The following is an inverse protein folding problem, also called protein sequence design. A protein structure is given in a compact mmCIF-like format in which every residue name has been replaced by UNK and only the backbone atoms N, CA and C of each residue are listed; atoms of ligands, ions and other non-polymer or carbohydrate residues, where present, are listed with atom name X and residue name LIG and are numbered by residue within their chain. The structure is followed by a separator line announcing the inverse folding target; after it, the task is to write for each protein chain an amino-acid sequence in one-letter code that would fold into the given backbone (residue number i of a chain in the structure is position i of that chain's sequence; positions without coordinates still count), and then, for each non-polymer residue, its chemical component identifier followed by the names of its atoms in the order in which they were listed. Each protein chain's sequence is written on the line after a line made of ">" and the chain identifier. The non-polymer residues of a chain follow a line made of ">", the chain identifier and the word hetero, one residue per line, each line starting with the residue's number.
data_IF_123984984942
#
_entry.id   IF_123984984942
#
_cell.length_a   1.000
_cell.length_b   1.000
_cell.length_c   1.000
_cell.angle_alpha   90.00
_cell.angle_beta   90.00
_cell.angle_gamma   90.00
#
_symmetry.space_group_name_H-M   'P 1'
#
loop_
_entity.id
_entity.type
_entity.pdbx_description
1 polymer ?
#
# COMPACT_ATOMS: atom_id res chain seq x y z
N UNK A 1 6.53 72.83 -48.46
CA UNK A 1 6.65 71.51 -48.38
C UNK A 1 7.33 70.92 -46.78
N UNK A 2 6.84 70.42 -45.54
CA UNK A 2 7.76 70.03 -44.12
C UNK A 2 7.48 68.56 -44.10
N UNK A 3 8.64 67.89 -44.81
CA UNK A 3 9.13 66.58 -44.52
C UNK A 3 9.27 66.32 -43.32
N UNK A 4 8.48 65.74 -42.57
CA UNK A 4 8.06 65.06 -41.22
C UNK A 4 8.76 63.16 -41.27
N UNK A 5 9.78 63.59 -40.79
CA UNK A 5 10.59 62.16 -40.55
C UNK A 5 10.05 61.52 -39.59
N UNK A 6 9.89 60.37 -39.44
CA UNK A 6 9.08 59.32 -38.26
C UNK A 6 10.13 58.59 -38.13
N UNK A 7 10.83 59.13 -36.81
CA UNK A 7 11.86 58.48 -36.28
C UNK A 7 10.85 57.26 -35.19
N UNK A 8 10.85 55.78 -35.66
CA UNK A 8 10.59 54.35 -35.38
C UNK A 8 11.65 53.90 -34.11
N UNK A 9 11.56 54.24 -33.03
CA UNK A 9 11.99 53.69 -31.87
C UNK A 9 11.99 52.21 -31.73
N UNK A 10 12.79 51.57 -32.02
CA UNK A 10 12.31 49.87 -31.57
C UNK A 10 12.97 49.38 -30.36
N UNK A 11 12.29 49.58 -29.59
CA UNK A 11 12.65 49.49 -28.17
C UNK A 11 13.25 47.51 -28.13
N UNK A 12 14.19 47.33 -28.40
CA UNK A 12 14.93 45.70 -28.18
C UNK A 12 14.41 45.35 -26.34
N UNK A 13 13.32 44.68 -26.22
CA UNK A 13 13.34 43.92 -24.75
C UNK A 13 13.75 43.34 -24.72
N UNK A 14 14.94 43.08 -24.11
CA UNK A 14 15.85 41.72 -23.68
C UNK A 14 15.25 41.05 -22.28
N UNK A 15 15.00 40.03 -23.08
CA UNK A 15 14.22 39.48 -21.70
C UNK A 15 15.56 38.07 -21.53
N UNK A 16 15.59 39.32 -19.79
CA UNK A 16 16.90 37.87 -19.30
C UNK A 16 16.13 36.83 -18.94
N UNK A 17 16.67 35.81 -19.41
CA UNK A 17 16.30 34.25 -18.75
C UNK A 17 17.15 34.62 -17.25
N UNK A 18 17.06 34.73 -16.04
CA UNK A 18 17.60 34.44 -15.27
C UNK A 18 17.99 32.75 -14.96
N UNK A 19 18.69 32.10 -15.22
CA UNK A 19 19.20 30.66 -15.14
C UNK A 19 19.41 30.44 -13.67
N UNK A 20 18.28 30.52 -12.67
CA UNK A 20 18.94 29.84 -11.22
C UNK A 20 19.12 28.78 -11.73
N UNK A 21 20.85 28.75 -11.37
CA UNK A 21 21.48 27.51 -10.93
C UNK A 21 21.14 27.21 -9.48
N UNK A 22 19.90 26.30 -9.12
CA UNK A 22 20.08 25.84 -8.23
C UNK A 22 20.60 24.47 -7.91
N UNK A 23 21.74 24.56 -7.11
CA UNK A 23 22.56 23.31 -6.83
C UNK A 23 21.54 22.69 -6.11
N UNK A 24 20.89 21.41 -6.85
CA UNK A 24 20.24 20.55 -6.20
C UNK A 24 21.15 19.09 -5.64
N UNK A 25 21.52 19.29 -4.49
CA UNK A 25 22.02 18.20 -3.74
C UNK A 25 21.17 17.40 -3.83
N UNK A 26 20.98 16.11 -4.48
CA UNK A 26 20.95 15.06 -4.60
C UNK A 26 20.79 14.25 -3.34
N UNK A 27 20.41 14.58 -2.06
CA UNK A 27 19.97 13.91 -1.11
C UNK A 27 18.72 13.12 -1.28
N UNK A 28 19.14 12.30 -2.51
CA UNK A 28 17.80 11.50 -3.33
C UNK A 28 17.31 10.18 -1.93
N UNK A 29 16.60 10.96 -1.12
CA UNK A 29 15.71 10.23 -0.32
C UNK A 29 14.65 9.75 -1.03
N UNK A 30 14.07 8.86 -1.04
CA UNK A 30 13.30 7.93 -2.60
C UNK A 30 11.96 8.31 -1.43
N UNK A 31 11.02 9.46 -0.99
CA UNK A 31 9.96 9.63 -0.56
C UNK A 31 9.08 8.63 -0.08
N UNK A 32 8.63 7.90 1.07
CA UNK A 32 8.00 6.57 0.96
C UNK A 32 6.59 6.99 0.53
N UNK A 33 6.30 6.07 -0.49
CA UNK A 33 4.84 5.89 -0.77
C UNK A 33 3.56 5.92 0.47
N UNK A 34 2.65 5.75 0.36
CA UNK A 34 1.47 5.68 0.71
C UNK A 34 1.15 4.66 1.11
N UNK A 35 1.68 3.68 0.39
CA UNK A 35 2.22 2.16 0.32
C UNK A 35 2.92 1.83 1.59
N UNK A 36 4.14 2.39 1.17
CA UNK A 36 5.32 2.10 2.13
C UNK A 36 5.16 3.01 3.40
N UNK A 37 4.46 3.75 3.85
CA UNK A 37 3.82 4.32 5.23
C UNK A 37 3.15 3.45 5.94
N UNK A 38 1.99 3.36 5.08
CA UNK A 38 1.23 1.66 5.49
C UNK A 38 1.92 0.78 6.08
N UNK A 39 2.50 -0.19 5.04
CA UNK A 39 3.47 -1.09 5.84
C UNK A 39 4.53 -0.78 7.40
N UNK A 40 4.66 0.16 6.81
CA UNK A 40 5.58 0.41 8.12
C UNK A 40 5.14 0.82 9.93
N UNK A 41 3.70 0.98 9.43
CA UNK A 41 2.41 1.15 10.23
C UNK A 41 2.02 -0.34 11.02
N UNK A 42 1.82 -0.97 9.58
CA UNK A 42 1.20 -2.76 10.48
C UNK A 42 2.72 -3.35 10.77
N UNK A 43 3.52 -2.95 10.71
CA UNK A 43 4.68 -4.12 11.23
C UNK A 43 4.91 -3.21 12.51
N UNK A 44 5.00 -1.90 12.72
CA UNK A 44 4.99 -1.39 14.35
C UNK A 44 3.74 -2.22 15.17
N UNK A 45 2.27 -1.76 14.18
CA UNK A 45 0.76 -2.05 15.08
C UNK A 45 1.29 -4.11 15.02
N UNK A 46 1.47 -4.98 14.91
CA UNK A 46 2.09 -6.24 14.94
C UNK A 46 3.06 -6.58 16.10
N UNK A 47 3.64 -5.69 15.94
CA UNK A 47 4.40 -5.15 17.50
C UNK A 47 3.86 -5.28 18.34
N UNK A 48 3.28 -4.05 18.57
CA UNK A 48 2.65 -3.58 19.62
C UNK A 48 1.52 -4.99 19.81
N UNK A 49 0.65 -5.81 19.14
CA UNK A 49 0.27 -6.47 19.54
C UNK A 49 0.82 -7.72 19.90
N UNK A 50 1.88 -8.32 19.88
CA UNK A 50 2.89 -8.67 20.56
C UNK A 50 3.29 -8.56 22.21
N UNK A 51 2.79 -7.07 22.42
CA UNK A 51 3.42 -6.83 23.43
C UNK A 51 1.86 -6.70 24.62
N UNK A 52 1.00 -6.88 24.05
CA UNK A 52 -0.55 -6.94 24.68
C UNK A 52 -1.07 -5.80 24.23
N UNK A 53 -0.54 -4.55 23.55
CA UNK A 53 -0.81 -3.35 23.71
C UNK A 53 -1.82 -2.69 22.31
N UNK A 54 -2.77 -3.75 22.31
CA UNK A 54 -4.03 -3.78 21.65
C UNK A 54 -4.90 -2.34 21.04
N UNK A 55 -5.04 -1.62 21.63
CA UNK A 55 -5.53 -0.42 20.68
C UNK A 55 -4.60 0.34 20.70
N UNK A 56 -3.11 0.19 21.06
CA UNK A 56 -2.12 1.23 20.12
C UNK A 56 -1.97 0.91 18.92
N UNK A 57 -2.05 -0.74 18.66
CA UNK A 57 -2.31 -1.60 17.37
C UNK A 57 -3.42 -1.63 16.83
N UNK A 58 -4.66 -1.21 17.28
CA UNK A 58 -5.56 -1.13 16.13
C UNK A 58 -5.61 0.91 15.79
N UNK A 59 -5.28 1.83 16.21
CA UNK A 59 -4.89 3.03 15.96
C UNK A 59 -4.23 3.19 14.70
N UNK A 60 -2.88 2.29 15.01
CA UNK A 60 -2.07 2.35 13.76
C UNK A 60 -2.64 1.74 12.53
N UNK A 61 -3.25 0.47 12.78
CA UNK A 61 -3.53 -0.15 11.44
C UNK A 61 -5.14 0.84 10.72
N UNK A 62 -5.81 1.38 11.82
CA UNK A 62 -6.70 2.33 10.98
C UNK A 62 -5.78 3.29 10.07
N UNK A 63 -4.67 3.92 10.66
CA UNK A 63 -4.07 4.68 9.93
C UNK A 63 -3.10 3.78 8.74
N UNK A 64 -3.01 3.05 9.09
CA UNK A 64 -2.43 2.33 7.52
C UNK A 64 -3.37 2.11 6.56
N UNK A 65 -4.60 1.47 7.05
CA UNK A 65 -5.78 1.14 6.36
C UNK A 65 -6.25 2.73 5.52
N UNK A 66 -5.88 3.35 6.08
CA UNK A 66 -6.46 5.12 5.48
C UNK A 66 -5.62 4.88 4.23
N UNK A 67 -4.28 5.10 4.56
CA UNK A 67 -3.18 5.53 3.53
C UNK A 67 -3.15 4.00 2.44
N UNK A 68 -3.50 2.88 2.69
CA UNK A 68 -3.73 1.80 1.82
C UNK A 68 -4.81 2.14 0.77
N UNK A 69 -6.11 2.79 1.37
CA UNK A 69 -7.07 3.08 0.69
C UNK A 69 -6.34 4.39 -0.36
N UNK A 70 -5.94 5.21 -0.44
CA UNK A 70 -5.32 6.18 -0.75
C UNK A 70 -4.29 5.55 -1.55
N UNK A 71 -3.84 4.74 -1.42
CA UNK A 71 -2.63 3.75 -2.69
C UNK A 71 -3.45 2.98 -3.47
N UNK A 72 -4.25 2.79 -3.39
CA UNK A 72 -5.02 1.71 -3.77
C UNK A 72 -6.26 2.81 -5.00
N UNK A 73 -6.20 4.18 -4.71
CA UNK A 73 -7.56 4.77 -5.49
C UNK A 73 -6.72 5.32 -6.53
N UNK A 74 -5.06 5.77 -6.03
CA UNK A 74 -4.46 5.92 -6.90
C UNK A 74 -3.80 4.90 -7.91
N UNK A 75 -3.39 3.80 -7.75
CA UNK A 75 -3.16 2.64 -8.40
C UNK A 75 -3.82 1.37 -7.93
N UNK A 76 -4.94 1.80 -8.81
CA UNK A 76 -6.17 0.40 -8.10
C UNK A 76 -5.42 -0.94 -9.37
N UNK A 77 -5.58 -2.18 -8.65
CA UNK A 77 -5.45 -3.65 -9.32
C UNK A 77 -3.24 -3.86 -8.67
N UNK A 78 -3.13 -3.40 -7.75
CA UNK A 78 -1.82 -4.04 -7.07
C UNK A 78 -2.39 -4.92 -5.79
N UNK A 79 -2.03 -6.03 -6.60
CA UNK A 79 -2.03 -7.25 -5.20
C UNK A 79 -1.47 -7.23 -3.57
N UNK A 80 -0.64 -6.51 -3.63
CA UNK A 80 0.18 -6.71 -2.29
C UNK A 80 -0.53 -4.86 -1.75
N UNK A 81 -1.59 -4.14 -2.39
CA UNK A 81 -2.14 -3.60 -1.63
C UNK A 81 -3.02 -3.71 -1.16
N UNK A 82 -4.06 -4.69 -1.76
CA UNK A 82 -5.27 -5.71 -1.92
C UNK A 82 -4.90 -6.58 -0.87
N UNK A 83 -4.27 -6.75 -0.33
CA UNK A 83 -3.65 -7.86 0.34
C UNK A 83 -3.22 -7.23 2.10
N UNK A 84 -2.87 -5.81 1.83
CA UNK A 84 -2.76 -5.39 3.28
C UNK A 84 -3.95 -4.50 3.69
N UNK A 85 -4.92 -4.03 2.65
CA UNK A 85 -6.70 -3.74 2.88
C UNK A 85 -7.14 -5.03 3.34
N UNK A 86 -7.18 -5.97 2.92
CA UNK A 86 -7.94 -6.79 3.68
C UNK A 86 -7.40 -7.35 4.99
N UNK A 87 -6.33 -7.49 5.18
CA UNK A 87 -4.98 -8.00 6.53
C UNK A 87 -5.98 -6.37 7.65
N UNK A 88 -5.88 -5.37 7.33
CA UNK A 88 -5.93 -4.13 7.76
C UNK A 88 -7.66 -4.11 8.83
N UNK A 89 -8.48 -4.21 7.54
CA UNK A 89 -9.71 -4.30 7.53
C UNK A 89 -10.54 -5.68 8.29
N UNK A 90 -9.61 -6.81 8.61
CA UNK A 90 -9.80 -7.90 9.16
C UNK A 90 -9.34 -7.94 10.64
N UNK A 91 -8.01 -6.88 11.04
CA UNK A 91 -8.06 -6.83 12.31
C UNK A 91 -8.64 -5.31 12.98
N UNK A 92 -9.03 -4.88 12.01
CA UNK A 92 -10.33 -3.73 13.08
C UNK A 92 -11.77 -4.26 13.08
N UNK A 93 -11.55 -5.83 12.92
CA UNK A 93 -13.14 -6.82 13.09
C UNK A 93 -14.38 -6.54 11.78
N UNK A 94 -13.69 -5.79 10.71
CA UNK A 94 -14.58 -6.50 9.62
C UNK A 94 -13.88 -7.51 8.58
N UNK A 95 -14.20 -8.50 8.98
CA UNK A 95 -14.09 -9.91 8.25
C UNK A 95 -14.20 -9.77 7.18
N UNK A 96 -15.70 -9.46 6.55
CA UNK A 96 -16.63 -9.37 5.39
C UNK A 96 -16.28 -8.48 4.00
N UNK A 97 -15.81 -7.24 4.27
CA UNK A 97 -15.31 -6.55 3.45
C UNK A 97 -13.61 -6.84 3.42
N UNK A 98 -12.62 -7.78 4.79
CA UNK A 98 -11.54 -8.02 4.37
C UNK A 98 -11.89 -8.73 3.98
N UNK A 99 -12.67 -9.88 3.64
CA UNK A 99 -12.52 -11.02 2.41
C UNK A 99 -12.52 -10.59 0.99
N UNK A 100 -13.51 -9.53 0.51
CA UNK A 100 -13.15 -9.16 -0.47
C UNK A 100 -12.18 -8.79 -0.71
N UNK A 101 -11.55 -7.63 -0.04
CA UNK A 101 -10.09 -7.41 -0.84
C UNK A 101 -8.95 -8.37 -0.97
N UNK A 102 -9.53 -9.45 -0.44
CA UNK A 102 -8.30 -10.74 -0.58
C UNK A 102 -9.00 -11.34 -1.77
N UNK A 103 -10.23 -11.44 -1.92
CA UNK A 103 -10.33 -11.86 -3.16
C UNK A 103 -10.45 -11.60 -4.67
N UNK A 104 -10.78 -10.03 -4.48
CA UNK A 104 -10.08 -9.03 -5.39
C UNK A 104 -8.51 -8.95 -5.69
N UNK A 105 -7.43 -9.13 -4.80
CA UNK A 105 -6.17 -9.41 -5.08
C UNK A 105 -6.27 -10.55 -5.18
N UNK A 106 -6.81 -12.11 -5.04
CA UNK A 106 -6.54 -13.25 -5.99
C UNK A 106 -7.18 -13.49 -7.05
N UNK A 107 -7.87 -12.77 -7.72
CA UNK A 107 -8.20 -12.26 -9.03
C UNK A 107 -7.08 -11.64 -9.87
N UNK A 108 -6.46 -10.89 -9.37
CA UNK A 108 -5.15 -10.51 -9.75
C UNK A 108 -3.71 -11.46 -10.02
N UNK A 109 -3.26 -12.07 -8.79
CA UNK A 109 -2.64 -12.76 -8.62
C UNK A 109 -3.54 -14.50 -7.77
N UNK A 110 -3.80 -15.57 -8.18
CA UNK A 110 -4.46 -16.52 -7.64
C UNK A 110 -3.28 -17.13 -6.87
N UNK A 111 -1.98 -16.87 -6.42
CA UNK A 111 -0.64 -17.50 -5.99
C UNK A 111 0.18 -16.50 -5.32
N UNK A 112 -0.87 -15.36 -4.67
CA UNK A 112 0.03 -14.56 -4.12
C UNK A 112 0.17 -15.35 -2.53
N UNK A 113 1.60 -15.27 -2.04
CA UNK A 113 1.54 -15.86 -0.96
C UNK A 113 1.05 -15.28 0.06
N UNK A 114 0.93 -14.33 0.63
CA UNK A 114 0.58 -13.20 1.82
C UNK A 114 -1.03 -13.76 1.65
N UNK A 115 -1.68 -13.06 0.45
CA UNK A 115 -2.83 -13.76 0.58
C UNK A 115 -3.34 -14.99 0.89
N UNK A 116 -3.15 -15.57 0.16
CA UNK A 116 -3.59 -17.17 0.62
C UNK A 116 -3.19 -17.36 1.87
N UNK A 117 -2.17 -16.70 2.50
CA UNK A 117 -2.29 -16.78 4.41
C UNK A 117 -2.89 -16.69 4.87
N UNK A 118 -3.40 -14.76 4.61
CA UNK A 118 -4.00 -14.14 5.66
C UNK A 118 -5.63 -14.25 5.55
N UNK A 119 -5.89 -14.84 4.46
CA UNK A 119 -7.48 -15.26 3.69
C UNK A 119 -7.47 -16.56 4.42
N UNK A 120 -6.66 -17.70 4.44
CA UNK A 120 -6.42 -19.07 5.27
C UNK A 120 -6.86 -18.63 6.62
N UNK A 121 -6.15 -17.72 7.34
CA UNK A 121 -6.25 -17.03 8.54
C UNK A 121 -7.86 -16.69 8.87
N UNK A 122 -8.24 -15.61 7.86
CA UNK A 122 -9.58 -15.16 8.10
C UNK A 122 -10.70 -16.50 8.03
N UNK A 123 -10.79 -17.54 7.33
CA UNK A 123 -11.53 -18.88 7.08
C UNK A 123 -11.07 -19.33 8.31
N UNK A 124 -10.22 -19.47 9.12
CA UNK A 124 -10.13 -20.26 10.76
C UNK A 124 -10.55 -19.63 11.29
N UNK A 125 -10.90 -18.22 11.53
CA UNK A 125 -11.49 -17.49 12.73
C UNK A 125 -12.81 -17.36 12.34
N UNK A 126 -13.04 -17.71 11.05
CA UNK A 126 -14.69 -17.92 11.04
C UNK A 126 -15.42 -19.01 10.92
N UNK A 127 -15.01 -20.01 11.73
CA UNK A 127 -14.98 -21.35 11.39
C UNK A 127 -15.61 -21.90 10.02
N UNK A 128 -14.28 -21.75 9.14
CA UNK A 128 -14.24 -22.14 7.37
C UNK A 128 -12.96 -23.00 7.15
N UNK A 129 -13.24 -23.83 7.97
CA UNK A 129 -11.91 -24.76 7.58
C UNK A 129 -11.09 -25.20 6.57
N UNK A 130 -12.68 -25.79 5.67
CA UNK A 130 -12.11 -26.71 4.29
C UNK A 130 -11.62 -25.46 3.85
N UNK A 131 -12.27 -24.41 3.55
CA UNK A 131 -11.57 -23.31 2.63
C UNK A 131 -9.96 -22.83 3.52
N UNK A 132 -9.80 -22.75 4.46
CA UNK A 132 -8.24 -22.72 5.05
C UNK A 132 -7.60 -23.33 4.53
N UNK A 133 -8.10 -24.37 4.40
CA UNK A 133 -7.14 -26.20 3.94
C UNK A 133 -6.42 -25.71 2.48
N UNK A 134 -7.75 -25.72 1.71
CA UNK A 134 -7.42 -25.23 -0.10
C UNK A 134 -6.93 -23.48 0.34
N UNK A 135 -6.57 -22.91 0.64
CA UNK A 135 -5.51 -21.88 1.13
C UNK A 135 -4.10 -22.38 1.34
N UNK A 136 -4.03 -23.04 2.04
CA UNK A 136 -2.64 -23.75 2.83
C UNK A 136 -2.38 -24.95 1.34
N UNK A 137 -3.13 -25.46 0.60
CA UNK A 137 -3.03 -26.19 -0.51
C UNK A 137 -1.92 -25.38 -1.38
N UNK A 138 -2.81 -23.87 -2.04
CA UNK A 138 -1.95 -23.49 -2.93
C UNK A 138 -0.40 -23.07 -2.38
N UNK A 139 0.13 -22.87 -1.31
CA UNK A 139 1.32 -22.51 -0.50
C UNK A 139 1.70 -23.61 -0.04
N UNK A 140 1.66 -24.75 -0.67
CA UNK A 140 2.29 -26.46 -0.54
C UNK A 140 3.49 -25.58 -1.54
N UNK A 141 4.98 -26.16 -1.30
CA UNK A 141 5.84 -26.02 -2.15
C UNK A 141 6.54 -24.64 -2.19
N UNK A 142 6.27 -23.49 -1.58
CA UNK A 142 6.79 -22.27 -1.62
C UNK A 142 8.04 -21.80 -1.05
N UNK A 143 8.15 -22.70 -0.16
CA UNK A 143 9.33 -22.87 1.25
C UNK A 143 9.39 -21.34 1.79
N UNK A 144 8.54 -20.91 2.02
CA UNK A 144 7.77 -19.60 2.96
C UNK A 144 7.16 -19.95 4.27
N UNK A 145 8.00 -18.84 5.30
CA UNK A 145 6.78 -18.99 6.44
C UNK A 145 5.29 -18.83 6.59
N UNK A 146 5.02 -18.62 5.37
CA UNK A 146 3.08 -18.15 5.69
C UNK A 146 2.88 -19.46 5.64
N UNK A 147 3.45 -20.50 4.90
CA UNK A 147 3.00 -22.01 4.90
C UNK A 147 2.56 -22.19 5.90
N UNK A 148 3.74 -22.56 6.72
CA UNK A 148 3.99 -22.94 8.05
C UNK A 148 3.05 -22.23 9.25
N UNK A 149 3.16 -20.97 9.02
CA UNK A 149 2.50 -20.05 10.04
C UNK A 149 0.67 -20.35 9.82
N UNK A 150 0.51 -20.51 8.62
CA UNK A 150 -0.97 -20.75 8.42
C UNK A 150 -1.78 -22.28 9.09
N UNK A 151 -0.76 -23.69 8.43
CA UNK A 151 -0.89 -25.10 9.16
C UNK A 151 -0.54 -24.97 11.01
N UNK A 152 0.05 -24.30 11.04
CA UNK A 152 0.24 -23.85 12.71
C UNK A 152 -1.20 -23.17 13.41
N UNK A 153 -1.83 -22.67 12.45
CA UNK A 153 -3.30 -22.13 12.90
C UNK A 153 -4.20 -22.96 12.57
N UNK A 154 -4.26 -23.76 11.62
CA UNK A 154 -5.16 -24.97 11.03
C UNK A 154 -5.25 -26.00 11.80
N UNK A 155 -4.13 -26.66 12.42
CA UNK A 155 -3.69 -27.47 13.76
C UNK A 155 -4.69 -27.71 14.64
#
# INVERSE_FOLDING_TARGET
>A
MKKIFLIIILSLVTFQYSYAAGSSEDGGGKQKTNYDKAVTLIKSAKKLEKKGKNEKALSKYEKAQKLLIKSNDKKPGNADTLNYLGFTTRKLGDFENGEKYYLQGLAIDPKHIGINEYLGELYVATNRHNLAVERLGILKGCNCKEYDELKAIIA
#
